data_IF_646152217730
#
_entry.id   IF_646152217730
#
_cell.length_a   1.000
_cell.length_b   1.000
_cell.length_c   1.000
_cell.angle_alpha   90.00
_cell.angle_beta   90.00
_cell.angle_gamma   90.00
#
_symmetry.space_group_name_H-M   'P 1'
#
loop_
_entity.id
_entity.type
_entity.pdbx_description
1 polymer ?
#
# COMPACT_ATOMS: atom_id res chain seq x y z
N UNK A 1 24.44 -0.36 22.24
CA UNK A 1 23.55 -1.14 21.67
C UNK A 1 22.47 -0.35 21.06
N UNK A 2 22.92 -0.15 19.51
CA UNK A 2 21.74 0.55 19.31
C UNK A 2 20.56 0.25 18.83
N UNK A 3 19.09 0.22 19.32
CA UNK A 3 18.27 -0.53 19.03
C UNK A 3 17.56 -0.23 17.65
N UNK A 4 18.43 -0.38 16.29
CA UNK A 4 17.95 0.14 15.06
C UNK A 4 16.55 -0.85 14.93
N UNK A 5 15.17 -0.82 15.38
CA UNK A 5 14.17 -0.66 14.96
C UNK A 5 14.41 -1.24 13.50
N UNK A 6 14.17 -2.74 13.21
CA UNK A 6 14.31 -2.94 11.89
C UNK A 6 12.64 -2.13 11.22
N UNK A 7 12.94 -1.32 10.28
CA UNK A 7 12.06 -0.52 9.62
C UNK A 7 11.67 -1.27 8.65
N UNK A 8 10.02 -2.55 8.87
CA UNK A 8 9.29 -2.89 7.98
C UNK A 8 9.84 -4.13 7.19
N UNK A 9 10.29 -5.32 7.65
CA UNK A 9 10.21 -6.48 6.71
C UNK A 9 9.52 -6.45 6.17
N UNK A 10 9.62 -6.53 5.24
CA UNK A 10 8.43 -7.69 4.26
C UNK A 10 9.26 -8.75 3.65
N UNK A 11 8.02 -9.42 3.18
CA UNK A 11 8.66 -11.24 3.35
C UNK A 11 7.49 -11.56 2.18
N UNK A 12 7.84 -12.34 1.09
CA UNK A 12 6.93 -12.77 0.26
C UNK A 12 6.16 -13.85 0.99
N UNK A 13 4.98 -13.67 0.58
CA UNK A 13 4.02 -14.82 1.54
C UNK A 13 2.99 -15.26 0.18
N UNK A 14 2.41 -16.55 0.03
CA UNK A 14 1.10 -17.11 -0.17
C UNK A 14 -0.31 -16.81 0.38
N UNK A 15 -1.13 -16.14 0.00
CA UNK A 15 -2.19 -15.86 0.43
C UNK A 15 -3.39 -17.33 -0.31
N UNK A 16 -4.23 -18.19 0.66
CA UNK A 16 -4.73 -19.30 0.43
C UNK A 16 -6.34 -18.66 -0.50
N UNK A 17 -7.23 -19.03 -1.19
CA UNK A 17 -8.24 -19.19 -1.46
C UNK A 17 -9.46 -18.90 -0.28
N UNK A 18 -8.90 -19.39 1.07
CA UNK A 18 -9.74 -18.89 2.11
C UNK A 18 -9.22 -17.30 2.56
N UNK A 19 -8.06 -16.79 2.18
CA UNK A 19 -7.66 -15.38 2.68
C UNK A 19 -6.34 -15.72 3.48
N UNK A 20 -6.45 -17.01 3.98
CA UNK A 20 -4.96 -17.41 5.21
C UNK A 20 -3.66 -16.60 3.97
N UNK A 21 -2.50 -16.40 5.31
CA UNK A 21 -1.56 -16.03 4.85
C UNK A 21 -0.51 -17.36 5.06
N UNK A 22 0.25 -17.49 3.69
CA UNK A 22 1.51 -18.96 4.01
C UNK A 22 2.31 -18.26 3.89
N UNK A 23 3.80 -19.05 4.92
CA UNK A 23 5.27 -18.39 4.43
C UNK A 23 5.72 -19.38 3.51
N UNK A 24 6.23 -18.77 2.31
CA UNK A 24 6.55 -19.25 1.36
C UNK A 24 7.82 -20.29 1.58
N UNK A 25 7.61 -21.60 1.30
CA UNK A 25 8.89 -22.83 1.65
C UNK A 25 9.90 -21.93 0.30
N UNK A 26 10.83 -22.24 0.87
CA UNK A 26 12.31 -22.32 -0.66
C UNK A 26 12.39 -22.97 -1.85
N UNK A 27 11.46 -23.89 -2.34
CA UNK A 27 11.09 -25.14 -3.23
C UNK A 27 9.91 -23.85 -3.95
N UNK A 28 8.81 -23.17 -3.39
CA UNK A 28 7.42 -22.67 -3.68
C UNK A 28 8.50 -21.37 -4.04
N UNK A 29 9.33 -20.65 -3.52
CA UNK A 29 10.01 -19.60 -4.19
C UNK A 29 10.73 -19.67 -5.10
N UNK A 30 11.44 -21.21 -5.31
CA UNK A 30 12.32 -21.10 -6.25
C UNK A 30 10.91 -21.22 -7.50
N UNK A 31 10.11 -21.77 -7.01
CA UNK A 31 9.31 -21.51 -8.28
C UNK A 31 8.59 -20.43 -8.68
N UNK A 32 8.48 -19.88 -8.30
CA UNK A 32 7.58 -18.42 -8.54
C UNK A 32 8.87 -17.49 -8.80
N UNK A 33 10.03 -17.69 -8.61
CA UNK A 33 11.33 -17.27 -9.40
C UNK A 33 11.57 -17.69 -11.08
N UNK A 34 11.66 -18.91 -11.26
CA UNK A 34 11.18 -19.28 -12.64
C UNK A 34 10.23 -19.01 -13.39
N UNK A 35 8.62 -19.06 -12.51
CA UNK A 35 7.76 -18.61 -13.81
C UNK A 35 7.35 -17.17 -13.88
N UNK A 36 8.00 -16.31 -12.99
CA UNK A 36 7.86 -14.68 -13.53
C UNK A 36 9.48 -14.00 -12.96
N UNK A 37 10.21 -14.46 -13.46
CA UNK A 37 11.56 -13.86 -13.29
C UNK A 37 11.81 -12.28 -13.20
N UNK A 38 10.77 -11.49 -13.78
CA UNK A 38 10.90 -9.91 -14.07
C UNK A 38 10.86 -9.65 -12.43
N UNK A 39 9.36 -10.02 -12.14
CA UNK A 39 8.62 -9.94 -11.02
C UNK A 39 9.89 -10.37 -9.05
N UNK A 40 9.97 -11.51 -9.63
CA UNK A 40 11.06 -11.97 -8.53
C UNK A 40 12.39 -11.20 -8.08
N UNK A 41 13.18 -10.90 -9.65
CA UNK A 41 14.15 -10.11 -9.37
C UNK A 41 14.22 -8.24 -9.01
N UNK A 42 12.36 -8.27 -8.90
CA UNK A 42 12.28 -6.74 -8.35
C UNK A 42 12.25 -6.67 -7.10
N UNK A 43 11.58 -8.01 -6.81
CA UNK A 43 10.85 -8.08 -5.18
C UNK A 43 12.07 -8.90 -4.13
N UNK A 44 13.11 -9.41 -4.66
CA UNK A 44 13.75 -10.79 -4.11
C UNK A 44 15.38 -10.41 -3.75
N UNK A 45 15.91 -10.05 -4.80
CA UNK A 45 17.45 -8.97 -4.65
C UNK A 45 17.66 -8.34 -4.67
N UNK A 46 16.48 -7.12 -4.83
CA UNK A 46 16.70 -5.34 -4.56
C UNK A 46 17.94 -4.67 -5.38
N UNK A 47 18.25 -5.92 -6.69
CA UNK A 47 19.33 -5.43 -7.07
C UNK A 47 18.10 -4.49 -8.74
N UNK A 48 18.33 -3.18 -8.59
CA UNK A 48 18.13 -2.38 -9.46
C UNK A 48 16.54 -1.69 -9.52
N UNK A 49 16.16 -1.76 -8.22
CA UNK A 49 14.80 -1.70 -7.96
C UNK A 49 14.40 -0.23 -8.26
N UNK A 50 13.97 -0.02 -9.72
CA UNK A 50 13.72 1.60 -10.01
C UNK A 50 12.30 1.83 -9.53
N UNK A 51 12.43 2.73 -8.60
CA UNK A 51 11.97 3.79 -8.02
C UNK A 51 11.45 2.75 -5.98
N UNK A 52 11.99 3.38 -5.43
CA UNK A 52 11.60 3.35 -4.05
C UNK A 52 9.92 2.43 -3.67
N UNK A 53 9.65 1.97 -3.05
CA UNK A 53 7.90 1.60 -2.84
C UNK A 53 7.39 3.01 -2.08
N UNK A 54 7.93 4.05 -1.37
CA UNK A 54 7.31 5.34 -1.38
C UNK A 54 6.72 5.81 -2.40
N UNK A 55 7.77 5.80 -3.30
CA UNK A 55 7.97 6.55 -4.80
C UNK A 55 7.01 6.22 -5.62
N UNK A 56 6.60 4.45 -5.68
CA UNK A 56 5.29 3.93 -6.46
C UNK A 56 4.29 4.20 -5.86
N UNK A 57 4.35 4.55 -4.48
CA UNK A 57 2.75 4.66 -3.65
C UNK A 57 2.55 6.09 -4.07
N UNK A 58 3.76 7.01 -4.27
CA UNK A 58 3.54 8.39 -4.85
C UNK A 58 3.15 8.66 -6.17
N UNK A 59 3.42 7.48 -7.08
CA UNK A 59 2.98 7.69 -8.50
C UNK A 59 1.32 7.37 -8.27
N UNK A 60 1.40 6.29 -8.02
CA UNK A 60 -0.09 5.44 -8.18
C UNK A 60 -0.98 6.53 -7.43
N UNK A 61 -0.57 7.68 -6.03
CA UNK A 61 -1.51 8.38 -5.05
C UNK A 61 -1.87 9.86 -6.11
N UNK A 62 -0.65 10.03 -6.90
CA UNK A 62 -0.91 11.33 -7.99
C UNK A 62 -2.32 10.97 -8.62
N UNK A 63 -1.73 10.07 -9.53
CA UNK A 63 -2.51 9.38 -10.71
C UNK A 63 -4.16 9.43 -10.12
N UNK A 64 -4.04 8.80 -8.57
CA UNK A 64 -5.54 8.88 -7.98
C UNK A 64 -5.89 10.12 -7.97
N UNK A 65 -5.69 10.79 -7.29
CA UNK A 65 -5.91 12.61 -6.54
C UNK A 65 -6.06 13.36 -8.41
N UNK A 66 -5.27 13.53 -9.55
CA UNK A 66 -5.37 13.91 -10.46
C UNK A 66 -6.82 13.78 -11.62
N UNK A 67 -7.66 12.69 -11.15
CA UNK A 67 -8.96 11.85 -12.01
C UNK A 67 -9.79 13.18 -11.61
N UNK A 68 -10.51 12.72 -12.46
CA UNK A 68 -12.35 13.59 -12.90
C UNK A 68 -12.58 13.03 -11.44
N UNK A 69 -12.60 12.00 -11.09
CA UNK A 69 -13.40 11.87 -10.24
C UNK A 69 -12.56 12.00 -8.87
N UNK A 70 -11.76 12.19 -8.60
CA UNK A 70 -11.02 12.57 -7.40
C UNK A 70 -11.56 13.24 -6.23
N UNK A 71 -12.20 14.37 -6.63
CA UNK A 71 -12.88 15.85 -5.83
C UNK A 71 -13.54 15.23 -4.35
N UNK A 72 -14.39 14.36 -4.33
CA UNK A 72 -14.65 13.76 -3.30
C UNK A 72 -13.80 13.45 -2.09
N UNK A 73 -12.22 13.14 -2.98
CA UNK A 73 -11.74 11.79 -2.02
C UNK A 73 -10.20 12.92 -1.57
N UNK A 74 -10.47 14.08 -2.14
CA UNK A 74 -8.68 14.84 -1.93
C UNK A 74 -8.74 15.14 -0.55
N UNK A 75 -10.13 15.30 0.24
CA UNK A 75 -10.20 15.87 1.76
C UNK A 75 -11.18 15.03 2.96
N UNK A 76 -10.47 15.03 3.76
CA UNK A 76 -11.80 14.31 4.50
C UNK A 76 -13.45 14.79 4.79
N UNK A 77 -14.07 13.88 4.36
CA UNK A 77 -15.72 14.13 3.81
C UNK A 77 -15.69 15.05 5.33
N UNK A 78 -16.76 16.15 5.36
CA UNK A 78 -17.11 16.98 6.09
C UNK A 78 -19.05 16.55 6.02
N UNK A 79 -19.40 15.79 7.28
CA UNK A 79 -20.56 15.18 7.53
C UNK A 79 -21.56 16.73 7.92
N UNK A 80 -21.27 17.53 8.46
CA UNK A 80 -21.91 18.75 8.95
C UNK A 80 -22.33 19.78 7.73
N UNK A 81 -20.97 19.98 6.51
CA UNK A 81 -21.32 20.55 5.39
C UNK A 81 -22.15 20.09 4.18
N UNK A 82 -22.19 18.77 4.44
CA UNK A 82 -22.72 17.89 3.37
C UNK A 82 -24.35 17.55 4.20
N UNK A 83 -24.49 17.81 5.25
CA UNK A 83 -25.83 17.50 5.69
C UNK A 83 -26.08 15.48 5.91
N UNK A 84 -24.98 15.09 6.10
CA UNK A 84 -24.75 13.95 6.67
C UNK A 84 -24.93 12.82 8.01
N UNK A 85 -25.86 13.14 8.88
CA UNK A 85 -26.16 13.28 10.84
C UNK A 85 -25.39 11.86 10.55
N UNK A 86 -25.43 11.01 10.25
CA UNK A 86 -25.47 9.26 10.36
C UNK A 86 -23.56 9.01 9.68
N UNK A 87 -23.05 9.98 9.18
CA UNK A 87 -21.47 9.35 8.51
C UNK A 87 -20.97 8.74 9.41
N UNK A 88 -20.53 9.10 10.65
CA UNK A 88 -19.51 8.62 11.65
C UNK A 88 -20.22 7.18 12.16
N UNK A 89 -21.83 7.07 11.67
CA UNK A 89 -22.82 5.76 12.93
C UNK A 89 -22.16 5.06 11.74
N UNK A 90 -21.93 5.10 10.37
CA UNK A 90 -21.39 4.25 9.49
C UNK A 90 -19.98 3.74 9.19
N UNK A 91 -19.80 4.98 8.59
CA UNK A 91 -17.89 5.02 8.71
C UNK A 91 -17.11 5.35 9.82
N UNK A 92 -16.73 3.97 10.65
CA UNK A 92 -16.05 4.04 11.49
C UNK A 92 -14.38 4.65 11.32
N UNK A 93 -13.94 4.54 10.43
CA UNK A 93 -12.52 4.56 10.04
C UNK A 93 -12.22 5.50 9.17
N UNK A 94 -12.57 6.97 8.86
CA UNK A 94 -13.00 7.62 7.86
C UNK A 94 -11.37 7.79 7.10
N UNK A 95 -11.27 7.66 5.60
CA UNK A 95 -9.84 8.00 5.17
C UNK A 95 -10.42 8.69 3.97
N UNK A 96 -8.99 9.73 3.27
CA UNK A 96 -8.67 10.55 2.39
C UNK A 96 -7.69 10.37 1.78
N UNK A 97 -7.70 10.98 0.02
CA UNK A 97 -6.09 10.72 -0.21
C UNK A 97 -5.26 11.71 0.14
N UNK A 98 -5.94 13.37 0.42
CA UNK A 98 -4.81 13.97 0.90
C UNK A 98 -4.52 13.45 2.15
N UNK A 99 -5.00 12.97 3.65
CA UNK A 99 -4.32 12.09 4.89
C UNK A 99 -3.37 11.14 4.22
N UNK A 100 -3.54 10.21 3.36
CA UNK A 100 -3.03 9.58 2.66
C UNK A 100 -1.51 9.80 1.92
N UNK A 101 -1.74 10.98 1.09
CA UNK A 101 -0.51 11.86 1.00
C UNK A 101 -0.14 12.33 2.28
N UNK A 102 -0.44 12.89 3.04
CA UNK A 102 0.51 13.50 3.76
C UNK A 102 1.66 12.70 4.49
N UNK A 103 1.02 11.29 5.12
CA UNK A 103 1.28 10.02 5.97
C UNK A 103 2.73 9.00 4.65
N UNK A 104 2.03 9.21 3.62
CA UNK A 104 3.30 8.56 2.34
C UNK A 104 4.71 10.29 2.02
N UNK A 105 4.39 11.02 2.59
CA UNK A 105 5.43 12.09 2.62
C UNK A 105 6.24 12.59 3.93
N UNK A 106 5.65 11.99 5.16
CA UNK A 106 6.01 12.00 6.46
C UNK A 106 7.43 11.29 6.91
N UNK A 107 8.37 10.76 5.90
CA UNK A 107 9.33 9.87 6.36
C UNK A 107 10.41 10.22 5.60
#
# INVERSE_FOLDING_TARGET
KKLLKERFSYQLVRVTEEFDVEELSPAALGMFEKRFPAIAARWIDGGNAPISWQTQCAQVLKSLMSGKAAAPFLAPVDPVQLNLPDYFQVIKQPMDLGTVSRQLNND
#
